data_IF_762606223506
#
_entry.id   IF_762606223506
#
_cell.length_a   1.000
_cell.length_b   1.000
_cell.length_c   1.000
_cell.angle_alpha   90.00
_cell.angle_beta   90.00
_cell.angle_gamma   90.00
#
_symmetry.space_group_name_H-M   'P 1'
#
loop_
_entity.id
_entity.type
_entity.pdbx_description
1 polymer ?
#
# COMPACT_ATOMS: atom_id res chain seq x y z
N UNK A 1 13.80 -7.16 35.19
CA UNK A 1 12.51 -7.56 35.66
C UNK A 1 11.36 -7.58 34.53
N UNK A 2 11.05 -8.89 34.34
CA UNK A 2 9.95 -9.60 33.79
C UNK A 2 8.67 -8.67 33.85
N UNK A 3 7.65 -8.93 32.96
CA UNK A 3 7.11 -9.58 32.29
C UNK A 3 6.13 -9.74 31.26
N UNK A 4 5.50 -10.36 30.63
CA UNK A 4 4.35 -10.82 30.37
C UNK A 4 3.26 -10.82 29.26
N UNK A 5 3.44 -11.43 27.86
CA UNK A 5 2.74 -10.62 26.73
C UNK A 5 1.24 -11.52 27.39
N UNK A 6 0.04 -11.13 26.73
CA UNK A 6 -1.20 -11.52 27.26
C UNK A 6 -1.62 -11.59 25.19
N UNK A 7 -1.69 -12.50 25.28
CA UNK A 7 -2.32 -13.53 23.99
C UNK A 7 -3.56 -14.18 24.64
N UNK A 8 -4.81 -13.74 24.01
CA UNK A 8 -6.10 -14.52 24.54
C UNK A 8 -6.46 -15.37 23.25
N UNK A 9 -6.53 -16.87 23.57
CA UNK A 9 -6.71 -17.28 22.47
C UNK A 9 -7.85 -17.85 23.47
N UNK A 10 -9.17 -17.89 22.65
CA UNK A 10 -10.47 -18.30 23.17
C UNK A 10 -10.64 -19.50 22.83
N UNK A 11 -9.81 -20.83 23.13
CA UNK A 11 -10.20 -21.89 22.50
C UNK A 11 -10.91 -23.12 23.45
N UNK A 12 -12.64 -22.79 22.61
CA UNK A 12 -14.00 -24.02 23.13
C UNK A 12 -13.99 -24.87 22.13
N UNK A 13 -13.60 -25.88 22.33
CA UNK A 13 -13.62 -26.79 23.07
C UNK A 13 -14.88 -27.87 23.35
N UNK A 14 -14.74 -28.97 22.80
CA UNK A 14 -16.05 -30.45 22.22
C UNK A 14 -15.04 -31.22 21.60
N UNK A 15 -14.66 -32.47 23.17
CA UNK A 15 -14.31 -33.12 22.41
C UNK A 15 -15.13 -34.59 22.34
N UNK A 16 -14.99 -35.37 21.52
CA UNK A 16 -15.86 -36.97 20.99
C UNK A 16 -14.68 -37.77 20.91
N UNK A 17 -15.15 -39.02 21.58
CA UNK A 17 -14.26 -40.51 21.49
C UNK A 17 -13.24 -40.83 19.86
N UNK A 18 -12.49 -41.16 19.99
CA UNK A 18 -11.95 -42.33 18.76
C UNK A 18 -12.99 -43.49 18.18
N UNK A 19 -12.73 -43.43 16.80
CA UNK A 19 -12.52 -44.90 16.37
C UNK A 19 -12.11 -45.54 15.22
N UNK A 20 -10.89 -46.34 15.60
CA UNK A 20 -10.44 -46.28 14.16
C UNK A 20 -10.58 -47.28 12.99
N UNK A 21 -10.26 -46.42 11.81
CA UNK A 21 -10.46 -47.22 10.59
C UNK A 21 -11.36 -46.64 9.80
N UNK A 22 -11.35 -45.48 8.91
CA UNK A 22 -12.29 -45.26 7.58
C UNK A 22 -11.66 -44.29 6.78
N UNK A 23 -11.87 -44.43 5.43
CA UNK A 23 -11.33 -43.50 4.18
C UNK A 23 -11.54 -42.22 5.33
N UNK A 24 -10.30 -41.30 4.72
CA UNK A 24 -10.15 -39.81 4.67
C UNK A 24 -10.73 -39.01 3.29
N UNK A 25 -12.27 -38.70 3.53
CA UNK A 25 -12.50 -38.06 2.61
C UNK A 25 -12.15 -37.00 3.09
N UNK A 26 -11.92 -35.94 2.19
CA UNK A 26 -11.61 -34.97 2.24
C UNK A 26 -12.70 -33.71 1.95
N UNK A 27 -13.59 -33.69 2.76
CA UNK A 27 -14.93 -32.85 2.57
C UNK A 27 -13.72 -31.25 2.29
N UNK A 28 -13.85 -31.34 0.47
CA UNK A 28 -14.05 -30.39 -0.12
C UNK A 28 -14.91 -29.18 0.21
N UNK A 29 -14.70 -28.01 1.11
CA UNK A 29 -15.17 -27.09 1.08
C UNK A 29 -15.57 -25.98 -0.33
N UNK A 30 -16.14 -26.87 -0.51
CA UNK A 30 -16.67 -25.69 -1.75
C UNK A 30 -17.24 -24.38 -1.35
N UNK A 31 -15.89 -23.07 -1.61
CA UNK A 31 -16.05 -21.99 -1.33
C UNK A 31 -17.03 -21.35 -2.98
N UNK A 32 -18.27 -20.83 -2.80
CA UNK A 32 -19.09 -20.47 -3.50
C UNK A 32 -17.96 -18.82 -4.43
N UNK A 33 -18.11 -19.02 -5.61
CA UNK A 33 -17.65 -17.90 -6.22
C UNK A 33 -18.34 -16.45 -5.91
N UNK A 34 -16.88 -15.99 -5.31
CA UNK A 34 -17.42 -14.75 -4.91
C UNK A 34 -17.64 -13.39 -6.08
N UNK A 35 -18.68 -13.02 -6.14
CA UNK A 35 -19.41 -11.88 -7.18
C UNK A 35 -18.28 -11.12 -7.59
N UNK A 36 -17.74 -11.71 -9.38
CA UNK A 36 -16.45 -10.51 -9.97
C UNK A 36 -17.58 -8.99 -10.21
N UNK A 37 -16.08 -8.34 -10.06
CA UNK A 37 -16.19 -6.54 -9.87
C UNK A 37 -17.86 -6.54 -11.52
N UNK A 38 -19.13 -5.68 -10.97
CA UNK A 38 -19.64 -5.48 -11.32
C UNK A 38 -19.75 -3.89 -12.13
N UNK A 39 -18.47 -4.18 -13.04
CA UNK A 39 -17.93 -2.88 -13.72
C UNK A 39 -16.57 -2.41 -14.31
N UNK A 40 -16.37 -1.37 -14.65
CA UNK A 40 -14.86 -0.85 -14.94
C UNK A 40 -14.17 -0.33 -13.92
N UNK A 41 -14.76 -0.06 -13.11
CA UNK A 41 -14.22 0.73 -11.43
C UNK A 41 -13.76 1.88 -11.32
N UNK A 42 -14.24 2.83 -12.84
CA UNK A 42 -14.34 4.26 -13.13
C UNK A 42 -14.67 4.72 -11.68
N UNK A 43 -16.41 4.47 -11.03
CA UNK A 43 -16.36 5.28 -10.28
C UNK A 43 -16.09 5.33 -8.75
N UNK A 44 -15.61 3.84 -8.49
CA UNK A 44 -14.34 3.84 -7.21
C UNK A 44 -13.31 4.23 -7.13
N UNK A 45 -12.35 4.86 -8.54
CA UNK A 45 -11.40 5.39 -8.86
C UNK A 45 -11.84 6.81 -8.46
N UNK A 46 -12.94 7.78 -9.02
CA UNK A 46 -13.21 8.78 -9.04
C UNK A 46 -13.50 9.04 -7.57
N UNK A 47 -13.91 8.14 -6.96
CA UNK A 47 -14.31 8.78 -5.79
C UNK A 47 -13.52 8.42 -4.69
N UNK A 48 -11.97 7.70 -5.39
CA UNK A 48 -10.65 7.71 -4.56
C UNK A 48 -9.77 8.71 -4.82
N UNK A 49 -9.89 9.85 -6.18
CA UNK A 49 -8.91 10.85 -6.48
C UNK A 49 -8.95 11.73 -5.21
N UNK A 50 -9.57 12.50 -4.71
CA UNK A 50 -9.34 13.25 -3.74
C UNK A 50 -8.28 12.64 -2.66
N UNK A 51 -8.31 11.40 -2.08
CA UNK A 51 -7.53 11.10 -1.41
C UNK A 51 -6.54 11.03 -1.63
N UNK A 52 -6.26 10.25 -3.00
CA UNK A 52 -4.84 9.97 -3.82
C UNK A 52 -4.14 11.18 -3.89
N UNK A 53 -4.75 12.22 -4.13
CA UNK A 53 -4.23 13.39 -4.56
C UNK A 53 -3.60 14.20 -3.17
N UNK A 54 -4.60 14.09 -2.48
CA UNK A 54 -3.66 14.44 -0.98
C UNK A 54 -2.54 13.34 -0.02
N UNK A 55 -2.53 12.63 -0.76
CA UNK A 55 -1.72 11.15 -0.40
C UNK A 55 -0.48 11.35 -1.12
N UNK A 56 -0.28 11.76 -2.34
CA UNK A 56 0.51 12.12 -3.27
C UNK A 56 1.28 13.33 -2.54
N UNK A 57 0.91 14.33 -2.53
CA UNK A 57 1.46 15.80 -1.97
C UNK A 57 1.93 15.52 -0.63
N UNK A 58 1.30 14.97 0.63
CA UNK A 58 2.10 14.55 1.61
C UNK A 58 3.63 13.55 1.25
N UNK A 59 3.39 12.63 0.49
CA UNK A 59 4.51 12.39 0.43
C UNK A 59 6.13 13.01 -0.53
N UNK A 60 5.26 14.04 -1.06
CA UNK A 60 6.50 14.81 -1.97
C UNK A 60 6.78 15.66 -0.93
N UNK A 61 5.84 16.37 0.10
CA UNK A 61 5.91 17.53 0.94
C UNK A 61 6.73 16.73 1.70
N UNK A 62 7.25 15.46 2.08
CA UNK A 62 7.89 14.99 3.05
C UNK A 62 9.31 14.51 2.61
N UNK A 63 9.35 14.23 0.84
CA UNK A 63 10.42 13.88 0.88
C UNK A 63 11.45 14.94 0.00
N UNK A 64 10.64 16.10 -0.24
CA UNK A 64 11.44 17.49 -0.62
C UNK A 64 11.67 18.21 0.59
N UNK A 65 10.82 17.57 2.04
CA UNK A 65 11.62 18.65 3.04
C UNK A 65 13.20 18.73 3.26
N UNK A 66 13.60 19.88 4.20
CA UNK A 66 15.01 19.74 4.62
C UNK A 66 15.71 18.58 5.41
N UNK A 67 16.98 18.60 5.68
CA UNK A 67 17.97 17.41 6.24
C UNK A 67 17.67 17.33 7.93
N UNK A 68 16.79 18.46 8.63
CA UNK A 68 16.04 17.90 9.54
C UNK A 68 15.14 16.73 9.45
N UNK A 69 14.29 16.32 8.61
CA UNK A 69 12.91 16.02 8.43
C UNK A 69 13.35 14.33 8.12
N UNK A 70 12.52 13.62 8.94
CA UNK A 70 12.71 11.72 8.66
C UNK A 70 12.52 11.53 7.41
N UNK A 71 12.74 10.43 6.69
CA UNK A 71 12.53 10.27 5.18
C UNK A 71 12.38 11.62 4.30
N UNK A 72 13.27 12.48 4.50
CA UNK A 72 13.67 13.40 2.85
C UNK A 72 14.73 13.29 2.18
N UNK A 73 14.76 13.43 1.37
CA UNK A 73 15.95 13.17 0.07
C UNK A 73 17.17 13.88 1.09
N UNK A 74 16.87 15.21 1.20
CA UNK A 74 18.01 16.12 2.08
C UNK A 74 18.49 15.24 3.01
N UNK A 75 17.87 14.77 3.94
CA UNK A 75 18.58 13.99 5.04
C UNK A 75 19.03 12.81 5.21
N UNK A 76 18.92 12.09 4.09
CA UNK A 76 19.21 10.56 3.30
C UNK A 76 20.60 11.06 2.55
N UNK A 77 20.99 12.19 1.88
CA UNK A 77 22.09 12.37 1.14
C UNK A 77 23.10 12.71 2.25
N UNK A 78 22.81 14.08 3.42
CA UNK A 78 23.47 14.17 4.71
C UNK A 78 24.37 12.73 5.06
N UNK A 79 23.61 11.71 5.32
CA UNK A 79 24.05 10.52 5.88
C UNK A 79 24.86 9.68 4.98
N UNK A 80 24.77 9.82 3.64
CA UNK A 80 25.45 9.68 3.14
C UNK A 80 26.85 10.24 3.03
N UNK A 81 26.79 11.60 3.05
CA UNK A 81 27.99 12.32 2.99
C UNK A 81 28.50 12.11 4.64
N UNK A 82 27.76 11.60 5.35
CA UNK A 82 28.52 11.57 6.82
C UNK A 82 29.10 10.06 6.82
N UNK A 83 28.83 9.38 6.04
CA UNK A 83 29.00 7.99 6.12
C UNK A 83 30.77 7.66 4.96
N UNK A 84 30.75 8.28 3.98
CA UNK A 84 31.66 9.07 2.73
C UNK A 84 32.94 9.17 3.97
N UNK A 85 32.28 10.51 4.28
CA UNK A 85 33.33 11.58 5.59
C UNK A 85 34.32 10.23 6.68
N UNK A 86 33.67 9.94 6.87
CA UNK A 86 34.25 8.91 8.08
C UNK A 86 34.55 7.22 7.56
N UNK A 87 34.66 7.18 6.59
CA UNK A 87 35.17 5.96 5.92
C UNK A 87 34.35 4.62 5.53
N UNK A 88 33.32 4.38 6.11
CA UNK A 88 32.52 3.63 6.29
C UNK A 88 31.61 3.40 4.82
N UNK A 89 32.77 2.47 4.10
CA UNK A 89 31.96 2.39 2.63
C UNK A 89 30.87 1.69 2.49
N UNK A 90 30.56 0.33 3.64
CA UNK A 90 29.38 -0.77 3.20
C UNK A 90 28.24 0.47 3.54
N UNK A 91 28.22 1.10 4.61
CA UNK A 91 27.31 1.84 4.90
C UNK A 91 26.94 3.14 4.31
N UNK A 92 28.00 3.64 3.41
CA UNK A 92 27.84 4.47 2.55
C UNK A 92 26.85 4.19 0.85
N UNK A 93 27.56 2.62 0.43
CA UNK A 93 26.86 2.30 -0.48
C UNK A 93 25.34 1.82 -0.18
N UNK A 94 24.94 1.23 0.92
CA UNK A 94 23.52 1.19 1.15
C UNK A 94 23.28 1.88 1.11
N UNK A 95 23.29 3.54 1.81
CA UNK A 95 22.77 4.51 2.13
C UNK A 95 22.34 5.49 0.63
N UNK A 96 23.71 5.52 -0.34
CA UNK A 96 23.62 5.39 -1.61
C UNK A 96 22.14 5.04 -2.52
N UNK A 97 22.37 3.52 -2.17
CA UNK A 97 21.29 2.85 -2.86
C UNK A 97 19.47 3.19 -2.32
N UNK A 98 19.25 3.18 -1.23
CA UNK A 98 18.22 4.52 -0.38
C UNK A 98 18.14 5.44 -0.86
N UNK A 99 19.14 6.11 -1.17
CA UNK A 99 18.68 7.67 -1.85
C UNK A 99 18.42 7.69 -3.16
N UNK A 100 18.93 6.69 -3.99
CA UNK A 100 18.81 6.44 -5.27
C UNK A 100 17.48 6.31 -5.78
N UNK A 101 17.25 5.12 -4.72
CA UNK A 101 15.20 4.57 -4.57
C UNK A 101 14.40 5.80 -4.35
N UNK A 102 14.67 6.79 -3.02
CA UNK A 102 14.02 7.78 -2.77
C UNK A 102 14.05 8.88 -3.66
N UNK A 103 14.69 9.55 -4.24
CA UNK A 103 15.05 9.77 -5.76
C UNK A 103 14.10 9.60 -6.70
N UNK A 104 14.04 8.48 -7.37
CA UNK A 104 12.86 7.38 -7.98
C UNK A 104 11.36 7.58 -7.76
N UNK A 105 11.81 7.27 -6.59
CA UNK A 105 10.06 7.73 -6.10
C UNK A 105 9.70 9.19 -5.68
N UNK A 106 10.23 9.73 -5.83
CA UNK A 106 9.81 11.40 -5.87
C UNK A 106 9.46 11.42 -7.39
N UNK A 107 10.28 11.27 -8.47
CA UNK A 107 9.96 11.44 -9.81
C UNK A 107 8.26 10.56 -10.50
N UNK A 108 8.61 9.52 -9.96
CA UNK A 108 7.28 8.64 -9.93
C UNK A 108 6.07 9.09 -9.25
N UNK A 109 5.74 10.11 -8.32
CA UNK A 109 4.93 10.47 -7.80
C UNK A 109 4.66 11.67 -8.06
N UNK A 110 5.56 12.72 -9.33
CA UNK A 110 5.39 13.76 -9.65
C UNK A 110 4.65 13.57 -11.14
N UNK A 111 5.11 12.46 -11.77
CA UNK A 111 4.60 11.91 -12.55
C UNK A 111 3.25 11.29 -12.17
N UNK A 112 3.39 10.42 -10.62
CA UNK A 112 0.95 10.12 -10.96
C UNK A 112 0.14 11.25 -10.53
N UNK A 113 0.96 12.56 -9.80
CA UNK A 113 0.18 13.57 -9.69
C UNK A 113 -0.31 14.41 -10.95
N UNK A 114 0.26 14.85 -12.14
CA UNK A 114 0.01 14.78 -12.94
C UNK A 114 -1.04 13.76 -13.62
N UNK A 115 -0.65 12.58 -13.43
CA UNK A 115 -2.28 11.39 -14.10
C UNK A 115 -2.74 11.76 -13.56
N UNK A 116 -2.91 11.89 -12.15
CA UNK A 116 -4.40 11.88 -11.37
C UNK A 116 -5.17 13.08 -11.36
N UNK A 117 -4.35 14.65 -11.75
CA UNK A 117 -5.09 15.47 -12.27
C UNK A 117 -5.72 15.39 -13.85
N UNK A 118 -5.19 14.76 -14.53
CA UNK A 118 -6.20 14.21 -16.06
C UNK A 118 -7.27 13.35 -15.54
N UNK A 119 -7.21 12.47 -14.58
CA UNK A 119 -8.51 11.32 -13.83
C UNK A 119 -9.16 12.43 -13.42
N UNK A 120 -8.88 13.10 -12.63
CA UNK A 120 -9.50 14.49 -11.91
C UNK A 120 -11.11 15.24 -12.77
N UNK A 121 -9.91 15.51 -13.97
CA UNK A 121 -10.86 16.36 -14.67
C UNK A 121 -11.73 15.44 -15.91
N UNK A 122 -11.11 13.93 -16.07
CA UNK A 122 -12.02 13.17 -16.54
C UNK A 122 -13.21 12.76 -15.79
N UNK A 123 -13.12 12.55 -14.49
CA UNK A 123 -14.57 12.41 -13.49
C UNK A 123 -15.23 13.43 -13.10
N UNK A 124 -14.53 14.56 -13.49
CA UNK A 124 -15.48 16.01 -13.53
C UNK A 124 -16.39 15.39 -14.56
N UNK A 125 -15.25 15.52 -15.63
CA UNK A 125 -16.84 15.54 -17.02
C UNK A 125 -17.60 13.61 -17.28
N UNK A 126 -17.52 12.91 -16.51
CA UNK A 126 -18.05 11.80 -16.40
C UNK A 126 -18.93 11.68 -15.58
N UNK A 127 -19.59 12.55 -14.79
CA UNK A 127 -20.29 11.66 -13.84
C UNK A 127 -20.06 11.15 -12.93
N UNK A 128 -18.77 11.63 -12.39
CA UNK A 128 -17.75 10.54 -11.20
C UNK A 128 -17.69 9.25 -11.53
N UNK A 129 -17.53 8.55 -12.84
CA UNK A 129 -17.93 7.22 -13.08
C UNK A 129 -18.44 6.55 -12.74
N UNK A 130 -19.85 7.26 -12.86
CA UNK A 130 -21.26 6.44 -12.57
C UNK A 130 -21.70 5.69 -13.67
N UNK A 131 -21.69 4.77 -13.78
CA UNK A 131 -22.34 3.46 -15.26
C UNK A 131 -23.65 3.78 -15.22
N UNK A 132 -23.95 4.40 -16.29
CA UNK A 132 -25.63 4.71 -16.86
C UNK A 132 -25.45 3.23 -16.90
N UNK A 133 -26.09 2.27 -16.02
CA UNK A 133 -27.11 1.14 -16.48
C UNK A 133 -28.26 1.20 -16.81
N UNK A 134 -28.05 1.59 -18.27
CA UNK A 134 -29.65 1.31 -19.00
C UNK A 134 -29.70 -0.26 -19.34
N UNK A 135 -30.42 -0.95 -18.35
CA UNK A 135 -30.62 -2.06 -18.21
C UNK A 135 -32.49 -1.88 -17.98
N UNK A 136 -33.23 -1.98 -19.23
CA UNK A 136 -34.82 -1.70 -19.44
C UNK A 136 -35.25 -0.93 -20.14
N UNK A 137 -34.82 -1.79 -21.44
CA UNK A 137 -36.80 -1.97 -22.50
C UNK A 137 -36.34 -2.77 -23.05
#
# INVERSE_FOLDING_TARGET
>A
MDARRRTRTLLTGLAVTAVLAGTTSAAAAESAPAPGPTGDGAHALCKRVPKLDRRIDRSLKRLDAGAGTRGSVARLQKRVDNAKKAGHTEIATFLQDRLNQRTSLRTDLEQRKKDLAAVKTWCQANDNGKSTNKKGS
#
